data_IF_050615752943
#
_entry.id   IF_050615752943
#
_cell.length_a   1.000
_cell.length_b   1.000
_cell.length_c   1.000
_cell.angle_alpha   90.00
_cell.angle_beta   90.00
_cell.angle_gamma   90.00
#
_symmetry.space_group_name_H-M   'P 1'
#
loop_
_entity.id
_entity.type
_entity.pdbx_description
1 polymer ?
#
# COMPACT_ATOMS: atom_id res chain seq x y z
N UNK A 1 31.11 -27.31 27.76
CA UNK A 1 32.24 -26.85 26.68
C UNK A 1 32.42 -28.02 25.91
N UNK A 2 32.66 -28.10 24.22
CA UNK A 2 32.86 -28.93 23.35
C UNK A 2 34.44 -29.21 23.73
N UNK A 3 35.23 -30.23 23.75
CA UNK A 3 36.72 -30.50 23.64
C UNK A 3 36.91 -29.97 22.23
N UNK A 4 38.14 -29.42 22.71
CA UNK A 4 39.02 -28.68 21.27
C UNK A 4 39.06 -29.83 20.51
N UNK A 5 39.11 -31.27 20.27
CA UNK A 5 39.58 -32.08 19.61
C UNK A 5 37.65 -32.30 18.74
N UNK A 6 36.39 -32.06 19.41
CA UNK A 6 34.83 -32.22 19.03
C UNK A 6 34.74 -30.89 18.45
N UNK A 7 35.15 -29.72 17.80
CA UNK A 7 35.44 -28.41 17.28
C UNK A 7 36.05 -28.32 16.13
N UNK A 8 37.33 -29.37 16.07
CA UNK A 8 37.96 -29.60 15.36
C UNK A 8 37.54 -30.07 14.14
N UNK A 9 36.55 -31.46 14.55
CA UNK A 9 35.92 -32.88 13.79
C UNK A 9 34.39 -31.68 13.51
N UNK A 10 33.98 -31.22 13.56
CA UNK A 10 33.13 -30.00 13.62
C UNK A 10 33.33 -29.17 12.42
N UNK A 11 34.54 -28.57 12.53
CA UNK A 11 34.71 -27.57 11.35
C UNK A 11 35.18 -28.97 10.01
N UNK A 12 35.69 -29.33 10.38
CA UNK A 12 36.10 -30.29 9.44
C UNK A 12 34.95 -31.24 8.62
N UNK A 13 33.87 -31.30 9.36
CA UNK A 13 32.87 -31.82 8.43
C UNK A 13 31.97 -30.60 7.93
N UNK A 14 32.17 -29.59 8.46
CA UNK A 14 31.51 -28.18 8.02
C UNK A 14 31.88 -27.60 6.41
N UNK A 15 33.29 -27.94 6.19
CA UNK A 15 34.15 -27.99 4.82
C UNK A 15 33.63 -28.87 3.90
N UNK A 16 33.67 -30.44 4.47
CA UNK A 16 33.74 -31.10 3.82
C UNK A 16 32.28 -31.04 2.89
N UNK A 17 30.98 -30.45 3.48
CA UNK A 17 29.56 -30.41 3.11
C UNK A 17 30.00 -28.87 1.93
N UNK A 18 30.19 -28.09 2.30
CA UNK A 18 30.84 -26.49 1.79
C UNK A 18 31.10 -27.38 0.16
N UNK A 19 32.45 -28.13 0.51
CA UNK A 19 33.16 -28.93 -0.77
C UNK A 19 31.71 -29.58 -1.83
N UNK A 20 31.35 -30.30 -0.97
CA UNK A 20 30.09 -31.42 -1.67
C UNK A 20 29.17 -30.20 -2.08
N UNK A 21 28.37 -29.48 -1.94
CA UNK A 21 28.05 -28.71 -2.36
C UNK A 21 28.28 -27.71 -3.31
N UNK A 22 29.46 -27.05 -3.56
CA UNK A 22 30.15 -26.71 -4.85
C UNK A 22 30.11 -27.71 -5.64
N UNK A 23 30.39 -28.98 -5.57
CA UNK A 23 30.82 -30.08 -6.76
C UNK A 23 29.32 -30.28 -6.69
N UNK A 24 28.32 -30.14 -6.56
CA UNK A 24 26.90 -30.81 -6.42
C UNK A 24 26.38 -29.76 -7.44
N UNK A 25 27.00 -28.35 -7.42
CA UNK A 25 26.39 -26.68 -7.91
C UNK A 25 26.74 -26.92 -9.44
N UNK A 26 28.08 -27.62 -9.53
CA UNK A 26 28.86 -27.57 -10.65
C UNK A 26 29.61 -25.99 -10.79
N UNK A 27 29.98 -25.57 -9.60
CA UNK A 27 30.50 -24.29 -9.66
C UNK A 27 31.12 -23.74 -8.22
N UNK A 28 32.31 -23.00 -7.92
CA UNK A 28 32.79 -22.46 -6.35
C UNK A 28 31.96 -21.30 -6.14
N UNK A 29 31.38 -22.08 -5.62
CA UNK A 29 30.53 -20.76 -4.51
C UNK A 29 31.05 -20.74 -2.90
N UNK A 30 31.45 -19.30 -2.89
CA UNK A 30 32.14 -19.07 -1.50
C UNK A 30 31.67 -19.40 -0.14
N UNK A 31 32.19 -19.83 0.91
CA UNK A 31 31.82 -20.20 2.22
C UNK A 31 30.85 -18.90 2.38
N UNK A 32 31.45 -17.61 2.62
CA UNK A 32 30.15 -16.62 3.14
C UNK A 32 29.13 -16.91 2.82
N UNK A 33 28.52 -17.24 1.04
CA UNK A 33 27.62 -17.61 0.22
C UNK A 33 26.40 -18.99 1.22
N UNK A 34 27.25 -19.93 1.53
CA UNK A 34 26.73 -21.04 1.83
C UNK A 34 25.97 -20.75 3.10
N UNK A 35 27.13 -19.95 4.56
CA UNK A 35 26.80 -19.56 5.55
C UNK A 35 24.99 -18.97 5.53
N UNK A 36 25.37 -17.78 4.42
CA UNK A 36 24.14 -17.19 4.53
C UNK A 36 23.08 -17.85 4.03
N UNK A 37 23.01 -18.95 2.97
CA UNK A 37 21.95 -19.53 2.34
C UNK A 37 21.30 -21.01 4.26
N UNK A 38 22.15 -21.26 4.58
CA UNK A 38 22.32 -22.13 5.86
C UNK A 38 21.48 -21.20 6.85
N UNK A 39 21.59 -19.68 6.79
CA UNK A 39 21.16 -18.96 7.92
C UNK A 39 19.78 -18.60 7.74
N UNK A 40 18.91 -18.80 6.22
CA UNK A 40 17.92 -18.21 5.94
C UNK A 40 16.77 -19.37 5.73
N UNK A 41 17.58 -20.73 5.57
CA UNK A 41 16.77 -22.02 5.00
C UNK A 41 17.00 -22.73 6.65
N UNK A 42 15.65 -23.56 6.75
CA UNK A 42 15.53 -24.38 8.00
C UNK A 42 16.47 -25.14 8.02
N UNK A 43 17.04 -25.04 9.84
CA UNK A 43 17.63 -26.14 10.12
C UNK A 43 17.50 -27.40 9.79
N UNK A 44 18.47 -27.67 8.84
CA UNK A 44 17.84 -29.17 7.94
C UNK A 44 17.88 -29.46 6.76
N UNK A 45 17.24 -28.87 5.66
CA UNK A 45 16.48 -28.55 4.68
C UNK A 45 17.77 -28.61 3.66
N UNK A 46 18.88 -27.47 3.62
CA UNK A 46 19.92 -27.56 3.16
C UNK A 46 21.08 -28.46 3.36
N UNK A 47 20.64 -29.25 4.24
CA UNK A 47 21.47 -30.43 5.16
C UNK A 47 21.05 -31.45 4.13
N UNK A 48 19.74 -32.13 4.11
CA UNK A 48 18.80 -33.11 3.42
C UNK A 48 19.10 -32.91 2.06
N UNK A 49 19.29 -31.48 1.70
CA UNK A 49 19.32 -31.46 -0.02
C UNK A 49 21.14 -31.88 -0.12
N UNK A 50 21.74 -30.95 0.28
CA UNK A 50 23.30 -31.52 0.20
C UNK A 50 23.32 -33.02 0.64
N UNK A 51 22.95 -34.26 1.79
CA UNK A 51 23.38 -35.62 1.62
C UNK A 51 22.61 -36.14 1.01
N UNK A 52 21.21 -35.88 0.26
CA UNK A 52 20.40 -36.37 -1.02
C UNK A 52 21.11 -36.17 -2.26
N UNK A 53 22.12 -34.81 -2.49
CA UNK A 53 22.54 -34.65 -3.84
C UNK A 53 21.65 -34.19 -4.47
N UNK A 54 20.60 -33.41 -4.03
CA UNK A 54 19.58 -32.87 -4.90
C UNK A 54 20.34 -31.58 -5.55
N UNK A 55 20.52 -31.78 -6.54
CA UNK A 55 20.90 -30.71 -7.31
C UNK A 55 19.77 -29.64 -7.59
N UNK A 56 18.64 -29.63 -7.90
CA UNK A 56 17.42 -29.26 -8.15
C UNK A 56 17.23 -27.99 -6.77
N UNK A 57 17.07 -29.06 -6.05
CA UNK A 57 16.64 -27.87 -4.43
C UNK A 57 17.61 -27.16 -3.90
N UNK A 58 18.91 -27.74 -4.59
CA UNK A 58 20.51 -26.86 -4.14
C UNK A 58 19.94 -25.23 -5.30
N UNK A 59 19.60 -25.80 -6.44
CA UNK A 59 20.19 -24.78 -7.54
C UNK A 59 18.61 -23.74 -6.86
N UNK A 60 17.50 -24.26 -6.60
CA UNK A 60 16.52 -23.42 -6.06
C UNK A 60 16.98 -22.52 -5.07
N UNK A 61 17.29 -23.35 -4.00
CA UNK A 61 17.78 -21.85 -3.08
C UNK A 61 19.22 -20.76 -2.80
N UNK A 62 20.15 -21.10 -3.68
CA UNK A 62 20.88 -20.01 -4.78
C UNK A 62 20.52 -19.29 -5.47
N UNK A 63 19.41 -19.78 -5.99
CA UNK A 63 18.22 -18.82 -6.71
C UNK A 63 17.73 -17.85 -5.99
N UNK A 64 16.93 -18.21 -4.88
CA UNK A 64 16.62 -17.39 -3.89
C UNK A 64 17.45 -17.08 -3.29
N UNK A 65 18.26 -17.04 -3.03
CA UNK A 65 19.64 -16.28 -2.12
C UNK A 65 19.84 -14.95 -3.09
N UNK A 66 20.24 -15.76 -4.54
CA UNK A 66 20.19 -14.55 -5.54
C UNK A 66 19.93 -13.46 -5.66
N UNK A 67 18.43 -13.54 -5.67
CA UNK A 67 17.34 -13.00 -5.74
C UNK A 67 16.96 -11.74 -4.31
N UNK A 68 17.09 -12.30 -3.39
CA UNK A 68 17.66 -11.28 -2.21
C UNK A 68 18.34 -10.43 -1.91
N UNK A 69 19.33 -10.79 -2.19
CA UNK A 69 20.72 -10.27 -1.84
C UNK A 69 20.42 -9.11 -3.26
N UNK A 70 20.03 -9.32 -4.66
CA UNK A 70 20.37 -8.49 -5.84
C UNK A 70 19.12 -7.33 -5.23
N UNK A 71 17.93 -7.50 -4.44
CA UNK A 71 16.70 -6.49 -3.85
C UNK A 71 17.31 -5.76 -2.83
N UNK A 72 18.30 -6.46 -1.69
CA UNK A 72 19.06 -5.54 -0.76
C UNK A 72 20.10 -4.83 -1.38
N UNK A 73 20.74 -5.41 -2.25
CA UNK A 73 22.02 -4.59 -2.38
C UNK A 73 21.89 -3.40 -3.87
N UNK A 74 20.93 -3.22 -4.47
CA UNK A 74 20.87 -2.57 -5.46
C UNK A 74 19.16 -1.92 -5.66
N UNK A 75 18.27 -2.19 -4.64
CA UNK A 75 16.81 -2.04 -5.11
C UNK A 75 16.15 -2.65 -6.48
N UNK A 76 17.29 -3.63 -7.14
CA UNK A 76 17.10 -4.01 -8.43
C UNK A 76 16.02 -5.38 -8.29
N UNK A 77 14.82 -5.31 -8.42
CA UNK A 77 13.66 -6.63 -8.73
C UNK A 77 14.14 -7.44 -9.41
N UNK A 78 14.56 -8.89 -9.25
CA UNK A 78 14.90 -9.40 -9.93
C UNK A 78 13.65 -10.67 -10.23
N UNK A 79 12.89 -11.33 -11.25
CA UNK A 79 12.22 -12.04 -11.17
C UNK A 79 13.38 -13.82 -11.03
N UNK A 80 12.02 -14.77 -10.65
CA UNK A 80 12.91 -15.71 -10.42
C UNK A 80 13.57 -16.34 -12.07
N UNK A 81 12.63 -15.88 -12.95
CA UNK A 81 13.68 -16.13 -13.93
C UNK A 81 14.64 -15.82 -14.62
N UNK A 82 14.48 -14.39 -14.51
CA UNK A 82 15.82 -13.41 -14.72
C UNK A 82 17.39 -13.71 -14.02
N UNK A 83 16.96 -14.09 -12.42
CA UNK A 83 18.16 -14.80 -11.81
C UNK A 83 18.54 -16.02 -12.10
N UNK A 84 17.30 -17.06 -12.59
CA UNK A 84 17.33 -18.44 -13.76
C UNK A 84 18.08 -18.12 -14.78
N UNK A 85 18.08 -17.05 -15.51
CA UNK A 85 18.54 -16.88 -16.73
C UNK A 85 20.36 -16.30 -16.76
N UNK A 86 20.36 -15.33 -15.51
CA UNK A 86 21.36 -14.68 -15.62
C UNK A 86 22.71 -16.05 -14.70
N UNK A 87 21.82 -16.85 -14.32
CA UNK A 87 22.99 -18.11 -13.48
C UNK A 87 23.42 -18.84 -14.42
N UNK A 88 22.66 -18.98 -15.56
CA UNK A 88 22.59 -19.59 -16.78
C UNK A 88 23.71 -19.12 -18.22
N UNK A 89 23.45 -18.07 -18.31
CA UNK A 89 23.89 -16.89 -19.22
C UNK A 89 25.64 -16.58 -18.75
N UNK A 90 25.44 -16.21 -17.69
CA UNK A 90 26.48 -15.10 -17.22
C UNK A 90 27.58 -16.16 -16.14
N UNK A 91 27.19 -16.93 -15.42
CA UNK A 91 27.10 -18.14 -14.36
C UNK A 91 27.30 -17.54 -13.14
N UNK A 92 27.40 -18.55 -12.24
CA UNK A 92 27.35 -18.05 -11.04
C UNK A 92 28.30 -17.75 -9.97
N UNK A 93 29.56 -17.92 -10.86
CA UNK A 93 30.74 -17.07 -9.67
C UNK A 93 30.84 -15.52 -10.15
N UNK A 94 30.17 -15.67 -11.60
CA UNK A 94 30.14 -13.91 -12.45
C UNK A 94 29.23 -13.63 -11.13
N UNK A 95 28.09 -13.59 -11.35
CA UNK A 95 26.91 -13.51 -10.29
C UNK A 95 27.54 -12.78 -8.88
N UNK A 96 28.03 -13.54 -8.10
CA UNK A 96 28.37 -13.72 -6.60
C UNK A 96 29.64 -12.95 -6.64
N UNK A 97 30.41 -12.48 -7.95
CA UNK A 97 31.36 -11.57 -7.60
C UNK A 97 30.89 -10.19 -7.49
N UNK A 98 29.91 -9.99 -8.71
CA UNK A 98 29.35 -8.74 -8.60
C UNK A 98 28.33 -8.09 -7.17
N UNK A 99 27.80 -9.09 -6.74
CA UNK A 99 27.63 -9.02 -5.50
C UNK A 99 28.31 -8.67 -4.45
N UNK A 100 29.67 -9.32 -4.45
CA UNK A 100 30.49 -9.05 -3.75
C UNK A 100 31.12 -7.99 -3.46
N UNK A 101 31.69 -7.39 -4.82
CA UNK A 101 31.55 -6.37 -4.91
C UNK A 101 30.89 -4.80 -4.92
N UNK A 102 29.67 -5.09 -4.69
CA UNK A 102 28.32 -4.28 -4.51
C UNK A 102 28.76 -3.12 -6.02
N UNK A 103 29.31 -3.67 -7.05
CA UNK A 103 29.00 -3.13 -7.95
C UNK A 103 27.43 -2.53 -8.59
N UNK A 104 26.41 -1.89 -7.91
CA UNK A 104 25.10 -1.39 -8.47
C UNK A 104 24.92 -1.24 -9.82
N UNK A 105 26.19 -0.11 -10.42
CA UNK A 105 25.66 0.04 -11.78
C UNK A 105 25.76 -1.44 -12.49
N UNK A 106 26.50 -2.20 -12.55
CA UNK A 106 26.84 -3.50 -13.28
C UNK A 106 25.58 -5.00 -12.59
N UNK A 107 25.04 -4.72 -11.21
CA UNK A 107 23.52 -4.91 -10.84
C UNK A 107 22.70 -4.60 -11.83
N UNK A 108 22.50 -3.07 -11.54
CA UNK A 108 20.96 -2.86 -12.63
C UNK A 108 21.24 -2.91 -14.34
N UNK A 109 22.46 -3.06 -14.77
CA UNK A 109 22.79 -3.18 -16.14
C UNK A 109 22.37 -4.82 -16.39
N UNK A 110 22.70 -6.02 -15.66
CA UNK A 110 21.96 -7.19 -15.75
C UNK A 110 20.57 -7.02 -15.43
N UNK A 111 20.43 -6.83 -15.15
CA UNK A 111 18.69 -6.91 -14.88
C UNK A 111 18.24 -6.64 -15.97
N UNK A 112 18.46 -5.31 -16.50
CA UNK A 112 17.76 -5.04 -17.65
C UNK A 112 18.51 -5.91 -18.96
N UNK A 113 19.47 -6.15 -19.21
CA UNK A 113 19.86 -7.57 -19.59
C UNK A 113 19.42 -8.51 -19.94
N UNK A 114 18.81 -8.99 -18.29
CA UNK A 114 18.19 -9.95 -18.13
C UNK A 114 16.83 -10.23 -18.83
N UNK A 115 16.37 -8.76 -18.89
CA UNK A 115 14.93 -8.30 -19.24
C UNK A 115 14.64 -8.60 -20.70
N UNK A 116 15.57 -7.90 -21.23
CA UNK A 116 15.58 -8.07 -22.63
C UNK A 116 15.91 -9.15 -23.79
N UNK A 117 16.95 -10.10 -23.05
CA UNK A 117 16.97 -11.24 -23.24
C UNK A 117 15.90 -12.15 -23.27
N UNK A 118 14.91 -12.11 -22.02
CA UNK A 118 14.07 -13.16 -22.07
C UNK A 118 12.65 -12.39 -22.57
N UNK A 119 12.72 -11.31 -23.04
CA UNK A 119 11.67 -10.82 -24.24
C UNK A 119 11.95 -11.44 -25.63
N UNK A 120 13.37 -10.98 -25.66
CA UNK A 120 13.71 -11.73 -27.20
C UNK A 120 13.60 -13.18 -27.55
N UNK A 121 13.63 -14.15 -26.08
CA UNK A 121 13.44 -15.28 -26.27
C UNK A 121 11.87 -16.27 -25.97
N UNK A 122 11.20 -14.63 -25.89
CA UNK A 122 9.40 -15.15 -25.55
C UNK A 122 8.78 -14.44 -26.97
N UNK A 123 9.80 -13.87 -27.75
CA UNK A 123 9.01 -13.38 -29.66
C UNK A 123 9.60 -14.10 -30.47
N UNK A 124 10.93 -14.96 -30.11
CA UNK A 124 11.14 -15.86 -30.48
C UNK A 124 10.46 -16.98 -30.65
N UNK A 125 9.84 -17.90 -29.91
CA UNK A 125 8.89 -18.86 -29.72
C UNK A 125 7.42 -18.45 -29.97
N UNK A 126 7.19 -17.16 -29.86
CA UNK A 126 5.52 -16.38 -30.87
C UNK A 126 5.86 -16.98 -32.08
N UNK A 127 7.02 -16.70 -32.98
CA UNK A 127 7.10 -16.54 -33.94
C UNK A 127 7.47 -18.03 -34.72
N UNK A 128 8.12 -18.92 -33.79
CA UNK A 128 8.29 -20.86 -34.20
C UNK A 128 6.97 -20.56 -33.90
N UNK A 129 6.04 -20.70 -33.37
CA UNK A 129 4.88 -20.86 -32.46
C UNK A 129 3.80 -20.84 -34.00
N UNK A 130 4.16 -19.50 -34.24
CA UNK A 130 3.09 -19.09 -35.90
C UNK A 130 3.50 -19.62 -37.14
N UNK A 131 4.66 -20.34 -37.13
CA UNK A 131 5.03 -20.74 -37.94
C UNK A 131 5.24 -22.46 -38.09
N UNK A 132 4.84 -22.91 -37.08
CA UNK A 132 4.91 -23.98 -37.06
C UNK A 132 2.93 -24.73 -37.28
N UNK A 133 2.14 -23.76 -37.32
CA UNK A 133 0.92 -23.89 -37.42
C UNK A 133 0.75 -25.06 -38.83
N UNK A 134 0.41 -26.07 -39.05
CA UNK A 134 0.12 -27.31 -40.08
C UNK A 134 -0.74 -26.37 -40.48
N UNK A 135 -0.46 -26.25 -41.75
CA UNK A 135 -1.16 -25.89 -42.85
C UNK A 135 -2.37 -27.34 -43.02
N UNK A 136 -3.58 -26.98 -42.59
CA UNK A 136 -4.54 -27.73 -42.26
C UNK A 136 -4.86 -27.78 -44.07
N UNK A 137 -4.88 -29.20 -44.56
CA UNK A 137 -4.46 -29.61 -45.98
C UNK A 137 -6.21 -29.25 -46.08
N UNK A 138 -6.36 -28.12 -47.01
CA UNK A 138 -7.91 -28.21 -47.87
C UNK A 138 -8.26 -29.23 -48.21
N UNK A 139 -8.77 -30.47 -47.34
CA UNK A 139 -9.62 -31.02 -47.83
C UNK A 139 -11.04 -30.81 -48.56
N UNK A 140 -10.79 -31.11 -50.05
CA UNK A 140 -12.42 -31.08 -50.97
C UNK A 140 -13.15 -31.55 -49.90
N UNK A 141 -14.22 -30.69 -49.73
CA UNK A 141 -15.69 -31.34 -48.89
C UNK A 141 -16.77 -30.86 -50.02
N UNK A 142 -17.36 -32.46 -50.25
CA UNK A 142 -18.37 -32.03 -51.06
C UNK A 142 -20.08 -31.47 -50.51
N UNK A 143 -20.57 -30.77 -51.05
CA UNK A 143 -21.94 -30.23 -50.59
C UNK A 143 -23.03 -31.46 -50.33
N UNK A 144 -23.39 -30.85 -49.05
CA UNK A 144 -24.20 -32.37 -48.70
C UNK A 144 -24.98 -32.08 -47.65
N UNK A 145 -26.28 -30.95 -47.79
CA UNK A 145 -27.61 -31.33 -46.73
C UNK A 145 -27.40 -31.76 -45.30
N UNK A 146 -28.54 -30.87 -44.85
CA UNK A 146 -29.33 -30.55 -43.79
C UNK A 146 -29.29 -31.53 -42.74
N UNK A 147 -29.28 -31.59 -41.38
CA UNK A 147 -29.97 -32.18 -41.07
C UNK A 147 -29.84 -31.26 -39.59
N UNK A 148 -30.95 -31.16 -38.82
CA UNK A 148 -31.72 -30.21 -37.72
C UNK A 148 -31.52 -31.15 -36.42
N UNK A 149 -30.80 -31.57 -35.57
CA UNK A 149 -30.88 -32.36 -34.45
C UNK A 149 -31.30 -31.42 -33.06
N UNK A 150 -31.80 -31.41 -32.42
CA UNK A 150 -32.91 -30.66 -31.08
C UNK A 150 -31.98 -31.11 -29.56
N UNK A 151 -31.84 -30.54 -29.04
CA UNK A 151 -31.17 -30.53 -27.52
C UNK A 151 -32.14 -31.58 -27.03
N UNK A 152 -31.36 -32.57 -25.91
CA UNK A 152 -32.32 -33.76 -25.02
C UNK A 152 -32.93 -32.76 -23.81
N UNK A 153 -33.39 -33.11 -23.04
CA UNK A 153 -34.70 -32.54 -22.01
C UNK A 153 -33.82 -33.33 -20.95
N UNK A 154 -33.93 -33.02 -19.48
CA UNK A 154 -33.58 -33.89 -18.16
C UNK A 154 -34.44 -33.52 -17.63
N UNK A 155 -35.62 -34.57 -17.22
CA UNK A 155 -36.64 -34.54 -16.56
C UNK A 155 -36.17 -35.30 -14.95
N UNK A 156 -35.96 -34.81 -13.95
CA UNK A 156 -35.54 -35.09 -12.57
C UNK A 156 -37.10 -34.64 -11.28
N UNK A 157 -37.54 -35.75 -10.85
CA UNK A 157 -38.58 -35.74 -10.10
C UNK A 157 -38.67 -35.04 -8.78
N UNK A 158 -39.94 -34.32 -8.61
CA UNK A 158 -40.42 -34.40 -7.10
C UNK A 158 -40.69 -36.03 -5.93
N UNK A 159 -40.27 -35.59 -5.21
CA UNK A 159 -41.45 -36.35 -4.06
C UNK A 159 -42.04 -35.30 -2.98
N UNK A 160 -43.01 -35.13 -2.94
CA UNK A 160 -43.81 -34.11 -2.33
C UNK A 160 -44.08 -34.28 -0.65
N UNK A 161 -44.57 -33.63 0.33
CA UNK A 161 -45.05 -33.77 1.55
C UNK A 161 -44.43 -34.07 3.29
N UNK A 162 -44.32 -32.72 3.75
CA UNK A 162 -44.28 -32.38 5.33
C UNK A 162 -44.97 -31.43 5.86
N UNK A 163 -45.94 -31.54 6.30
CA UNK A 163 -47.17 -30.60 7.00
C UNK A 163 -46.17 -30.01 8.18
N UNK A 164 -45.83 -28.73 8.78
CA UNK A 164 -46.19 -28.64 9.99
C UNK A 164 -45.95 -27.27 10.78
N UNK A 165 -46.84 -26.16 11.18
CA UNK A 165 -46.90 -25.40 12.63
C UNK A 165 -46.67 -23.91 11.98
N UNK A 166 -47.41 -23.32 12.05
CA UNK A 166 -48.01 -21.88 11.86
C UNK A 166 -47.03 -21.56 13.56
N UNK A 167 -46.59 -20.52 13.68
CA UNK A 167 -45.93 -19.21 14.18
C UNK A 167 -46.62 -17.90 13.84
N UNK A 168 -47.45 -17.04 14.02
CA UNK A 168 -47.59 -15.82 14.38
C UNK A 168 -46.70 -15.41 15.52
N UNK A 169 -45.73 -14.50 15.53
CA UNK A 169 -45.09 -13.75 15.88
C UNK A 169 -45.72 -12.22 16.62
N UNK A 170 -46.42 -11.45 17.44
CA UNK A 170 -46.97 -10.24 17.55
C UNK A 170 -45.41 -9.32 17.29
N UNK A 171 -46.02 -8.40 16.29
CA UNK A 171 -45.53 -7.34 16.06
C UNK A 171 -46.26 -5.95 17.33
N UNK A 172 -45.74 -6.10 18.29
CA UNK A 172 -45.83 -5.05 19.52
C UNK A 172 -45.44 -3.52 18.83
N UNK A 173 -46.03 -2.81 18.47
CA UNK A 173 -45.74 -1.43 17.82
C UNK A 173 -45.50 -0.67 19.75
N UNK A 174 -45.02 0.10 19.83
CA UNK A 174 -43.89 0.46 20.85
C UNK A 174 -43.90 2.42 20.44
N UNK A 175 -44.69 2.70 21.12
CA UNK A 175 -44.68 4.13 21.09
C UNK A 175 -43.84 5.44 21.04
N UNK A 176 -43.26 5.87 19.88
CA UNK A 176 -41.92 7.26 20.07
C UNK A 176 -42.43 8.84 21.42
N UNK A 177 -41.76 8.16 22.13
CA UNK A 177 -41.33 9.70 22.41
C UNK A 177 -41.66 10.98 22.03
N UNK A 178 -42.06 11.89 22.54
CA UNK A 178 -42.52 13.35 21.96
C UNK A 178 -41.90 14.20 22.36
N UNK A 179 -40.97 14.89 21.21
CA UNK A 179 -40.35 15.86 21.37
C UNK A 179 -40.95 17.21 22.15
N UNK A 180 -40.12 18.13 23.09
CA UNK A 180 -40.28 19.17 23.74
C UNK A 180 -40.68 20.39 22.94
N UNK A 181 -41.49 21.18 22.90
CA UNK A 181 -41.55 22.79 22.02
C UNK A 181 -40.40 23.27 21.90
N UNK A 182 -39.65 24.32 21.12
CA UNK A 182 -38.72 25.19 20.59
C UNK A 182 -39.68 26.51 21.33
N UNK A 183 -38.96 27.16 22.03
CA UNK A 183 -39.28 28.88 22.32
C UNK A 183 -38.42 29.67 21.32
N UNK A 184 -39.49 30.78 20.91
CA UNK A 184 -38.91 31.91 19.93
C UNK A 184 -37.83 32.41 20.30
N UNK A 185 -37.33 33.14 19.46
CA UNK A 185 -36.22 34.12 19.45
C UNK A 185 -36.92 35.80 20.07
N UNK A 186 -36.21 36.38 20.76
CA UNK A 186 -36.56 37.49 21.31
C UNK A 186 -35.47 38.52 20.07
N UNK A 187 -35.88 39.37 19.85
CA UNK A 187 -35.03 40.28 19.20
C UNK A 187 -34.25 41.49 19.88
N UNK A 188 -33.25 41.73 19.45
CA UNK A 188 -33.19 43.59 18.51
C UNK A 188 -32.76 44.24 19.57
N UNK A 189 -31.64 45.43 18.67
CA UNK A 189 -31.35 46.48 18.83
C UNK A 189 -29.90 46.64 20.17
N UNK A 190 -28.81 47.07 20.12
CA UNK A 190 -28.48 48.22 19.41
C UNK A 190 -27.45 48.81 19.69
N UNK A 191 -26.94 49.96 18.76
CA UNK A 191 -25.62 50.68 19.05
C UNK A 191 -24.56 50.12 18.38
N UNK A 192 -23.88 50.75 17.52
CA UNK A 192 -23.73 52.61 17.27
C UNK A 192 -22.23 53.13 17.40
N UNK A 193 -22.10 54.07 16.39
CA UNK A 193 -21.34 54.76 16.25
C UNK A 193 -20.13 55.26 16.39
N UNK A 194 -18.99 55.03 15.49
CA UNK A 194 -18.28 56.22 15.05
C UNK A 194 -16.89 56.35 14.34
N UNK A 195 -16.83 57.14 13.14
CA UNK A 195 -15.50 57.82 12.90
C UNK A 195 -14.36 56.76 12.58
N UNK A 196 -13.25 57.26 11.52
CA UNK A 196 -13.23 58.21 10.07
C UNK A 196 -11.71 58.33 10.27
N UNK A 197 -11.69 58.19 8.88
CA UNK A 197 -10.19 58.42 8.27
C UNK A 197 -8.79 58.21 8.14
N UNK A 198 -7.95 57.72 7.66
CA UNK A 198 -7.21 58.29 6.42
C UNK A 198 -6.66 57.58 5.83
N UNK A 199 -6.31 58.65 4.79
CA UNK A 199 -5.44 58.36 3.53
C UNK A 199 -3.97 58.28 3.61
N UNK A 200 -3.38 57.49 3.16
CA UNK A 200 -2.12 57.87 2.33
C UNK A 200 -0.73 56.15 2.21
N UNK A 201 -0.04 56.70 1.09
CA UNK A 201 0.75 55.63 0.49
C UNK A 201 2.05 55.56 0.89
N UNK A 202 2.47 54.66 0.45
CA UNK A 202 4.22 54.17 0.17
C UNK A 202 4.58 53.38 0.44
N UNK A 203 5.61 52.27 0.11
CA UNK A 203 7.03 51.60 0.14
C UNK A 203 6.75 50.37 0.83
N UNK A 204 7.67 49.09 0.10
CA UNK A 204 8.24 48.19 0.48
C UNK A 204 8.53 47.51 1.57
N UNK A 205 8.50 46.52 2.34
CA UNK A 205 9.59 45.29 2.76
C UNK A 205 8.62 44.50 2.57
N UNK A 206 9.28 43.01 2.39
CA UNK A 206 9.24 41.49 2.31
C UNK A 206 8.64 41.54 4.03
N UNK A 207 7.33 40.85 4.40
CA UNK A 207 7.37 40.56 5.91
C UNK A 207 6.77 39.09 5.70
N UNK A 208 7.18 37.98 6.63
CA UNK A 208 7.20 37.19 7.11
C UNK A 208 6.16 36.37 6.80
N UNK A 209 5.62 35.17 6.47
CA UNK A 209 4.86 34.33 6.91
C UNK A 209 3.90 34.27 8.36
N UNK A 210 2.68 34.66 8.16
CA UNK A 210 1.71 35.13 9.35
C UNK A 210 1.86 33.46 9.83
N UNK A 211 1.74 33.83 11.06
CA UNK A 211 1.78 31.90 11.90
C UNK A 211 -0.23 32.45 11.69
N UNK A 212 -0.84 31.18 11.29
CA UNK A 212 -2.11 30.70 11.47
C UNK A 212 -2.99 30.81 13.14
N UNK A 213 -4.00 31.64 13.06
CA UNK A 213 -4.62 31.83 14.07
C UNK A 213 -5.24 30.62 15.47
N UNK A 214 -5.53 31.45 15.99
CA UNK A 214 -6.56 31.01 17.27
C UNK A 214 -6.90 29.62 16.96
N UNK A 215 -6.68 28.95 18.67
CA UNK A 215 -7.25 27.63 19.29
C UNK A 215 -8.65 27.02 19.24
N UNK A 216 -9.26 26.37 18.99
CA UNK A 216 -10.46 25.60 19.52
C UNK A 216 -9.28 25.07 20.75
N UNK A 217 -9.79 25.52 21.82
CA UNK A 217 -9.22 25.43 23.18
C UNK A 217 -9.64 23.55 23.26
N UNK A 218 -8.57 22.81 23.33
CA UNK A 218 -8.44 21.54 24.06
C UNK A 218 -7.07 20.69 23.19
N UNK A 219 -6.70 21.44 22.18
CA UNK A 219 -5.48 20.78 21.55
C UNK A 219 -4.62 21.79 21.23
N UNK A 220 -3.75 22.09 22.07
CA UNK A 220 -2.41 22.77 22.07
C UNK A 220 -1.64 22.60 21.30
N UNK A 221 -1.52 22.81 19.60
CA UNK A 221 -0.51 22.78 18.97
C UNK A 221 0.90 23.48 19.79
N UNK A 222 1.64 22.19 21.07
CA UNK A 222 2.96 22.77 20.90
C UNK A 222 3.73 22.78 20.03
N UNK A 223 4.21 24.30 19.69
CA UNK A 223 5.10 24.51 18.72
C UNK A 223 6.17 23.48 18.78
N UNK A 224 5.74 22.33 18.16
CA UNK A 224 6.87 21.01 18.03
C UNK A 224 7.94 21.89 17.04
N UNK A 225 8.60 22.54 17.14
CA UNK A 225 9.69 22.82 17.10
C UNK A 225 10.70 21.14 16.94
N UNK A 226 10.22 20.28 15.90
CA UNK A 226 10.84 18.69 15.48
C UNK A 226 11.37 19.02 14.31
N UNK A 227 12.92 19.62 13.78
CA UNK A 227 13.15 20.16 12.66
C UNK A 227 13.43 18.98 12.14
N UNK A 228 13.55 17.73 12.40
CA UNK A 228 13.27 16.56 11.29
C UNK A 228 12.21 16.10 10.94
N UNK A 229 10.75 16.57 10.85
CA UNK A 229 9.91 16.33 10.04
C UNK A 229 9.32 17.55 9.96
N UNK A 230 9.68 17.71 8.27
CA UNK A 230 8.71 19.21 7.92
C UNK A 230 7.03 18.72 7.16
N UNK A 231 6.24 19.57 7.60
CA UNK A 231 4.70 19.55 7.60
C UNK A 231 4.98 19.37 6.20
N UNK A 232 4.04 18.84 5.08
CA UNK A 232 3.60 18.94 3.70
C UNK A 232 2.35 19.27 3.70
N UNK A 233 2.63 20.74 2.72
CA UNK A 233 1.09 21.14 2.37
C UNK A 233 1.03 21.04 0.86
N UNK A 234 -0.30 20.91 0.38
CA UNK A 234 -0.79 20.58 -0.61
C UNK A 234 -2.14 21.48 -0.81
N UNK A 235 -1.76 22.28 -2.19
CA UNK A 235 -3.07 23.52 -2.74
C UNK A 235 -3.51 23.08 -4.15
N UNK A 236 -4.71 22.91 -3.64
CA UNK A 236 -5.85 22.57 -5.39
C UNK A 236 -6.04 24.21 -5.01
N UNK A 237 -5.65 25.23 -6.15
CA UNK A 237 -6.60 26.12 -6.29
C UNK A 237 -7.52 25.96 -7.49
N UNK A 238 -8.85 26.26 -7.66
CA UNK A 238 -9.64 27.08 -6.49
C UNK A 238 -10.07 26.06 -4.83
N UNK A 239 -10.29 25.47 -5.23
CA UNK A 239 -11.09 24.29 -4.29
C UNK A 239 -10.67 24.13 -2.65
N UNK A 240 -9.90 23.49 -2.74
CA UNK A 240 -9.32 23.15 -1.22
C UNK A 240 -7.50 23.00 -0.82
N UNK A 241 -7.13 23.20 -0.07
CA UNK A 241 -5.69 22.67 0.61
C UNK A 241 -5.89 21.63 1.49
N UNK A 242 -4.77 21.00 1.72
CA UNK A 242 -4.45 20.09 3.00
C UNK A 242 -2.82 20.14 3.89
N UNK A 243 -3.19 20.36 4.90
CA UNK A 243 -1.90 20.18 5.77
C UNK A 243 -1.54 18.50 6.30
N UNK A 244 -0.78 18.17 5.84
CA UNK A 244 0.04 17.18 6.62
C UNK A 244 1.27 17.05 7.68
N UNK A 245 0.77 16.76 8.83
CA UNK A 245 1.87 17.17 10.24
C UNK A 245 1.92 16.44 11.01
N UNK A 246 3.14 15.88 11.32
CA UNK A 246 3.33 14.92 13.07
C UNK A 246 2.61 15.71 14.18
N UNK A 247 1.61 15.19 15.04
CA UNK A 247 1.16 15.32 16.04
C UNK A 247 1.61 14.29 17.31
N UNK A 248 1.42 14.94 18.66
CA UNK A 248 1.34 13.44 19.63
C UNK A 248 0.27 13.06 20.42
N UNK A 249 -0.64 11.88 20.51
CA UNK A 249 -2.06 11.61 20.98
C UNK A 249 -1.22 10.84 22.15
N UNK A 250 -1.86 11.25 23.09
CA UNK A 250 -1.34 10.61 24.80
C UNK A 250 0.23 10.34 24.61
N UNK A 251 1.32 11.08 23.75
CA UNK A 251 2.83 10.87 23.83
C UNK A 251 2.93 10.05 22.89
N UNK A 252 1.87 9.21 22.20
CA UNK A 252 2.33 8.57 20.94
C UNK A 252 2.01 9.23 19.30
N UNK A 253 3.28 9.28 18.59
CA UNK A 253 3.41 10.12 17.42
C UNK A 253 1.94 9.63 16.79
N UNK A 254 1.57 10.38 15.72
CA UNK A 254 0.55 10.63 14.73
C UNK A 254 0.01 11.25 14.15
N UNK A 255 -0.22 11.06 12.74
CA UNK A 255 -0.20 11.83 11.71
C UNK A 255 -1.68 12.97 12.21
N UNK A 256 -1.90 14.12 11.76
CA UNK A 256 -3.01 14.98 11.85
C UNK A 256 -3.25 15.30 10.63
N UNK A 257 -4.16 15.18 9.55
CA UNK A 257 -4.22 16.00 8.19
C UNK A 257 -5.59 17.03 8.54
N UNK A 258 -5.17 18.02 7.92
CA UNK A 258 -6.02 19.42 8.29
C UNK A 258 -6.32 20.04 6.53
N UNK A 259 -7.68 20.00 6.50
CA UNK A 259 -8.11 20.39 5.58
C UNK A 259 -8.41 21.92 5.25
N UNK A 260 -8.45 23.03 4.58
CA UNK A 260 -8.99 24.16 4.22
C UNK A 260 -9.77 24.04 2.82
N UNK A 261 -11.42 24.75 3.21
CA UNK A 261 -12.11 25.04 1.76
C UNK A 261 -11.49 26.30 1.07
N UNK A 262 -11.81 26.67 -0.16
CA UNK A 262 -11.09 27.77 -0.77
C UNK A 262 -12.41 27.78 -2.34
N UNK A 263 -12.35 28.98 -2.78
CA UNK A 263 -11.17 30.46 -2.10
C UNK A 263 -12.30 30.49 -0.87
N UNK A 264 -10.90 31.92 -0.29
CA UNK A 264 -11.23 32.65 0.84
C UNK A 264 -12.35 33.97 0.19
N UNK A 265 -13.51 34.49 0.91
CA UNK A 265 -14.75 35.58 0.28
C UNK A 265 -13.39 36.68 0.02
N UNK A 266 -13.11 37.04 1.11
CA UNK A 266 -12.08 38.29 1.13
C UNK A 266 -10.91 38.17 0.40
N UNK A 267 -10.49 37.05 0.42
CA UNK A 267 -8.49 36.71 -0.18
C UNK A 267 -8.95 35.97 -1.32
N UNK A 268 -9.49 36.02 -2.30
CA UNK A 268 -9.36 35.01 -3.44
C UNK A 268 -8.10 34.01 -3.73
N UNK A 269 -7.39 34.77 -3.58
CA UNK A 269 -5.53 33.97 -3.25
C UNK A 269 -5.78 33.11 -2.23
N UNK A 270 -6.78 33.36 -1.21
CA UNK A 270 -6.40 32.45 0.04
C UNK A 270 -7.11 31.28 0.34
N UNK A 271 -6.86 30.16 1.53
CA UNK A 271 -7.24 29.71 1.50
C UNK A 271 -8.43 30.02 2.81
N UNK A 272 -9.68 29.23 3.20
CA UNK A 272 -10.06 29.28 4.51
C UNK A 272 -9.65 28.66 5.21
N UNK A 273 -8.57 28.83 6.29
CA UNK A 273 -7.98 28.16 7.05
C UNK A 273 -8.68 28.38 8.91
N UNK A 274 -9.54 29.38 9.03
CA UNK A 274 -10.61 29.27 9.82
C UNK A 274 -11.68 28.19 9.53
N UNK A 275 -11.80 27.82 8.98
CA UNK A 275 -13.35 26.72 8.21
C UNK A 275 -12.58 25.53 8.04
N UNK A 276 -10.93 25.09 8.51
CA UNK A 276 -10.80 24.06 8.23
C UNK A 276 -11.04 22.74 8.88
N UNK A 277 -11.36 21.72 8.37
CA UNK A 277 -11.45 20.11 9.13
C UNK A 277 -10.26 19.90 9.55
N UNK A 278 -10.26 19.60 10.61
CA UNK A 278 -8.81 18.90 11.28
C UNK A 278 -9.58 17.54 11.66
N UNK A 279 -8.34 16.79 11.47
CA UNK A 279 -8.42 14.71 11.63
C UNK A 279 -7.11 14.39 12.27
N UNK A 280 -7.05 14.13 13.38
CA UNK A 280 -5.86 13.37 14.19
C UNK A 280 -6.27 11.88 13.75
N UNK A 281 -5.72 10.93 12.99
CA UNK A 281 -5.74 9.78 12.81
C UNK A 281 -5.11 8.88 14.45
N UNK A 282 -5.95 7.71 14.05
CA UNK A 282 -5.52 7.09 15.62
C UNK A 282 -4.59 6.04 15.52
N UNK A 283 -3.59 5.02 16.59
CA UNK A 283 -2.70 4.68 16.19
C UNK A 283 -3.62 3.06 14.99
N UNK A 284 -4.49 3.02 15.04
CA UNK A 284 -5.16 1.63 14.26
C UNK A 284 -5.33 2.06 12.89
N UNK A 285 -5.41 3.16 12.85
CA UNK A 285 -5.94 3.76 11.77
C UNK A 285 -4.69 4.31 10.45
N UNK A 286 -3.71 4.61 11.43
CA UNK A 286 -2.48 5.08 10.77
C UNK A 286 -1.75 3.89 9.64
N UNK A 287 -1.92 3.20 10.22
CA UNK A 287 -1.40 1.67 9.43
C UNK A 287 -1.99 1.23 7.91
N UNK A 288 -3.46 1.77 8.21
CA UNK A 288 -4.39 1.49 6.82
C UNK A 288 -4.25 2.84 6.26
N UNK A 289 -3.65 3.98 6.55
CA UNK A 289 -4.02 5.72 5.17
C UNK A 289 -2.44 5.03 4.42
N UNK A 290 -1.29 4.10 5.56
CA UNK A 290 -0.16 3.92 4.82
C UNK A 290 -0.45 3.40 3.63
N UNK A 291 -0.99 1.93 4.12
CA UNK A 291 -1.07 1.01 3.07
C UNK A 291 -1.87 1.45 1.75
N UNK A 292 -2.84 2.73 2.31
CA UNK A 292 -3.33 3.00 0.92
C UNK A 292 -2.32 4.36 -0.05
N UNK A 293 -1.57 4.90 0.84
CA UNK A 293 -0.99 5.80 0.12
C UNK A 293 -0.28 5.04 -0.47
N UNK A 294 0.86 3.77 0.16
CA UNK A 294 1.33 2.94 -0.68
C UNK A 294 0.91 2.25 -2.06
N UNK A 295 -0.11 2.69 -2.19
CA UNK A 295 -1.22 1.35 -3.05
C UNK A 295 -1.42 0.17 -2.95
N UNK A 296 -1.28 -0.54 -1.93
CA UNK A 296 -1.16 -1.53 -1.02
C UNK A 296 -2.73 -1.75 -1.35
N UNK A 297 -3.72 -0.62 -0.72
CA UNK A 297 -4.95 -0.40 -0.97
C UNK A 297 -6.14 0.29 -1.48
N UNK A 298 -6.96 0.31 -2.75
CA UNK A 298 -7.09 1.21 -2.96
C UNK A 298 -7.89 2.50 -2.72
N UNK A 299 -8.64 1.93 -1.14
CA UNK A 299 -9.05 3.47 -0.72
C UNK A 299 -8.91 2.53 0.47
N UNK A 300 -9.05 4.01 1.56
CA UNK A 300 -9.52 3.72 3.41
C UNK A 300 -10.69 4.95 3.05
N UNK A 301 -11.46 4.49 4.49
CA UNK A 301 -12.65 5.39 5.07
C UNK A 301 -12.54 5.45 6.62
N UNK A 302 -12.38 6.15 7.30
CA UNK A 302 -12.36 6.67 8.70
C UNK A 302 -13.75 7.60 8.77
N UNK A 303 -14.61 6.75 9.48
CA UNK A 303 -15.84 8.04 10.48
C UNK A 303 -16.14 7.88 11.71
N UNK A 304 -16.84 9.00 12.20
CA UNK A 304 -16.80 8.73 13.72
C UNK A 304 -16.09 9.32 14.52
N UNK A 305 -15.74 10.64 13.67
CA UNK A 305 -14.34 11.19 14.72
C UNK A 305 -14.78 12.20 15.08
N UNK A 306 -14.23 13.00 16.40
CA UNK A 306 -14.82 14.37 16.66
C UNK A 306 -15.53 14.37 17.92
N UNK A 307 -15.77 15.57 18.51
CA UNK A 307 -16.21 15.46 19.69
C UNK A 307 -17.89 15.19 19.63
N UNK A 308 -18.38 14.93 18.33
CA UNK A 308 -19.52 15.40 17.80
C UNK A 308 -19.85 13.84 17.03
N UNK A 309 -18.64 13.02 16.81
CA UNK A 309 -18.68 11.95 16.13
C UNK A 309 -19.29 12.36 14.27
N UNK A 310 -19.29 13.22 13.99
CA UNK A 310 -19.68 13.19 12.52
C UNK A 310 -18.67 13.91 11.44
N UNK A 311 -16.98 13.80 11.71
CA UNK A 311 -16.07 13.66 11.04
C UNK A 311 -15.82 12.70 10.49
N UNK A 312 -15.27 12.72 8.97
CA UNK A 312 -15.26 12.01 8.22
C UNK A 312 -13.81 12.16 7.33
N UNK A 313 -12.77 11.37 7.17
CA UNK A 313 -11.93 11.10 6.26
C UNK A 313 -12.00 9.58 5.26
N UNK A 314 -12.27 9.87 3.91
CA UNK A 314 -11.03 8.97 3.05
C UNK A 314 -9.96 9.13 2.11
N UNK A 315 -9.00 8.36 1.90
CA UNK A 315 -7.84 8.63 1.36
C UNK A 315 -8.21 7.27 -0.16
N UNK A 316 -8.17 7.26 -1.51
CA UNK A 316 -8.40 6.54 -2.54
C UNK A 316 -6.92 6.93 -3.47
N UNK A 317 -6.42 5.45 -3.67
CA UNK A 317 -5.05 5.81 -4.57
C UNK A 317 -5.73 5.74 -5.86
N UNK A 318 -5.19 6.41 -6.76
CA UNK A 318 -5.56 7.01 -7.98
C UNK A 318 -4.70 6.57 -9.27
N UNK A 319 -3.21 5.74 -8.70
CA UNK A 319 -2.08 5.37 -9.56
C UNK A 319 -0.89 6.90 -9.69
N UNK A 320 -2.08 7.73 -10.40
CA UNK A 320 -1.40 8.90 -10.73
C UNK A 320 -1.13 9.98 -9.74
N UNK A 321 -2.04 10.04 -8.71
CA UNK A 321 -2.05 10.72 -7.87
C UNK A 321 -2.79 10.27 -6.25
N UNK A 322 -3.27 10.76 -4.83
CA UNK A 322 -4.28 10.21 -4.24
C UNK A 322 -5.10 11.75 -3.96
N UNK A 323 -6.22 10.66 -3.61
CA UNK A 323 -7.41 12.17 -3.60
C UNK A 323 -7.75 11.54 -2.02
N UNK A 324 -7.90 12.97 -1.60
CA UNK A 324 -7.93 13.09 -0.17
C UNK A 324 -9.74 13.51 0.01
N UNK A 325 -10.66 13.17 0.79
CA UNK A 325 -11.93 13.66 1.25
C UNK A 325 -12.44 13.79 2.64
N UNK A 326 -12.68 15.32 3.68
CA UNK A 326 -12.72 14.98 4.28
C UNK A 326 -14.19 15.86 4.16
N UNK A 327 -15.17 15.18 5.33
CA UNK A 327 -16.61 15.84 5.74
C UNK A 327 -16.62 16.01 7.41
N UNK A 328 -17.31 17.73 7.60
CA UNK A 328 -17.96 17.51 9.13
C UNK A 328 -19.11 17.66 9.13
N UNK A 329 -20.30 17.00 9.14
CA UNK A 329 -21.06 17.17 9.47
C UNK A 329 -22.02 17.14 7.74
N UNK A 330 -22.77 17.83 7.47
CA UNK A 330 -23.66 17.82 6.16
C UNK A 330 -22.97 18.53 5.08
N UNK A 331 -22.66 19.56 5.38
CA UNK A 331 -22.35 21.27 5.18
C UNK A 331 -20.79 21.31 4.49
N UNK A 332 -19.91 20.59 5.44
CA UNK A 332 -18.83 20.73 5.41
C UNK A 332 -18.11 19.67 4.57
N UNK A 333 -17.85 19.60 3.12
CA UNK A 333 -17.21 18.76 2.38
C UNK A 333 -15.87 19.37 1.50
N UNK A 334 -14.40 18.98 1.91
CA UNK A 334 -13.30 19.77 1.53
C UNK A 334 -12.86 18.06 0.65
N UNK A 335 -12.21 18.36 -0.65
CA UNK A 335 -11.75 17.42 -1.64
C UNK A 335 -10.49 17.89 -1.98
N UNK A 336 -9.45 16.79 -1.85
CA UNK A 336 -7.81 17.77 -2.29
C UNK A 336 -7.34 16.42 -2.92
N UNK A 337 -6.81 16.42 -4.77
CA UNK A 337 -6.00 15.90 -5.34
C UNK A 337 -4.61 16.34 -4.55
N UNK A 338 -4.32 15.30 -4.76
CA UNK A 338 -2.52 15.15 -4.30
C UNK A 338 -1.52 14.71 -4.90
N UNK A 339 -1.42 15.77 -6.09
CA UNK A 339 -0.08 14.97 -7.41
C UNK A 339 1.16 14.11 -7.17
N UNK A 340 2.00 13.74 -7.69
CA UNK A 340 2.99 12.46 -7.26
C UNK A 340 3.99 12.98 -6.15
N UNK A 341 4.42 14.72 -6.57
CA UNK A 341 5.33 15.48 -5.91
C UNK A 341 5.29 15.58 -3.75
N UNK A 342 4.36 16.30 -3.91
CA UNK A 342 3.30 16.62 -2.31
C UNK A 342 2.56 14.95 -1.98
N UNK A 343 2.63 14.33 -2.64
CA UNK A 343 2.39 12.18 -2.38
C UNK A 343 3.28 11.96 -2.06
N UNK A 344 4.45 11.78 -2.56
CA UNK A 344 5.86 11.61 -1.84
C UNK A 344 6.14 11.19 -0.92
N UNK A 345 6.04 12.95 -0.39
CA UNK A 345 6.37 13.61 0.56
C UNK A 345 5.85 13.01 1.96
N UNK A 346 4.29 13.17 1.69
CA UNK A 346 3.18 12.82 2.40
C UNK A 346 3.46 11.68 2.98
N UNK A 347 3.57 10.83 1.80
CA UNK A 347 3.63 9.17 2.34
C UNK A 347 5.02 8.39 3.03
N UNK A 348 6.09 9.18 2.87
CA UNK A 348 7.09 9.17 3.25
C UNK A 348 6.74 9.85 4.97
N UNK A 349 6.29 11.11 5.15
CA UNK A 349 5.90 11.74 6.66
C UNK A 349 5.01 10.57 7.65
N UNK A 350 3.89 9.82 6.67
CA UNK A 350 3.09 9.12 7.41
C UNK A 350 3.81 7.73 7.99
N UNK A 351 4.82 6.93 7.00
CA UNK A 351 5.72 6.10 7.09
C UNK A 351 6.75 6.59 8.53
N UNK A 352 7.10 7.63 8.15
CA UNK A 352 8.18 7.72 9.89
C UNK A 352 7.52 7.85 10.82
N UNK A 353 6.32 8.42 10.69
CA UNK A 353 5.35 8.71 12.24
C UNK A 353 5.09 7.24 12.79
N UNK A 354 5.09 6.09 11.29
CA UNK A 354 4.36 4.94 11.75
C UNK A 354 5.72 4.21 12.21
N UNK A 355 6.75 4.36 11.99
CA UNK A 355 7.77 3.91 12.59
C UNK A 355 8.28 4.17 14.11
N UNK A 356 8.00 5.39 14.24
CA UNK A 356 8.37 6.15 15.57
C UNK A 356 7.18 5.56 16.03
N UNK A 357 5.70 5.68 15.80
CA UNK A 357 4.44 5.31 16.78
C UNK A 357 5.07 3.42 17.52
N UNK A 358 5.19 3.02 16.17
CA UNK A 358 5.20 1.64 17.10
C UNK A 358 6.36 0.93 17.30
N UNK A 359 7.48 1.88 17.23
CA UNK A 359 8.61 1.95 17.75
C UNK A 359 9.44 0.51 17.15
N UNK A 360 9.25 0.61 15.76
CA UNK A 360 9.65 -0.36 14.64
C UNK A 360 11.30 -0.13 14.85
N UNK A 361 11.91 -1.47 14.89
CA UNK A 361 13.70 -1.66 14.43
C UNK A 361 13.85 -0.81 12.95
N UNK A 362 13.10 -1.15 11.80
CA UNK A 362 13.49 -0.67 10.51
C UNK A 362 11.82 -0.62 9.96
N UNK A 363 12.08 0.22 8.67
CA UNK A 363 10.73 0.48 8.00
C UNK A 363 10.56 -1.10 6.75
N UNK A 364 11.44 -2.27 6.85
CA UNK A 364 11.12 -3.58 6.31
C UNK A 364 9.96 -3.93 7.29
N UNK A 365 10.38 -4.48 8.58
CA UNK A 365 9.74 -4.88 9.64
C UNK A 365 7.80 -4.02 9.62
N UNK A 366 8.11 -2.84 9.87
CA UNK A 366 6.41 -2.12 9.36
C UNK A 366 6.16 -2.81 8.22
N UNK A 367 6.86 -2.45 6.79
CA UNK A 367 5.98 -2.61 5.61
C UNK A 367 5.39 -4.38 5.12
N UNK A 368 6.36 -5.07 5.97
CA UNK A 368 6.25 -6.72 6.16
C UNK A 368 5.08 -6.79 7.28
N UNK A 369 4.65 -6.18 8.10
CA UNK A 369 3.69 -6.04 8.61
C UNK A 369 2.75 -5.28 8.30
N UNK A 370 2.24 -4.51 7.55
CA UNK A 370 1.55 -4.05 6.57
C UNK A 370 0.85 -5.25 5.11
N UNK A 371 1.96 -5.36 4.91
CA UNK A 371 1.44 -6.37 3.65
C UNK A 371 0.89 -7.61 4.10
N UNK A 372 1.19 -8.31 5.09
CA UNK A 372 1.25 -9.50 6.03
C UNK A 372 -0.53 -9.17 6.54
N UNK A 373 -0.38 -8.60 7.30
CA UNK A 373 -1.93 -8.14 8.17
C UNK A 373 -2.95 -7.00 7.43
N UNK A 374 -2.50 -6.41 7.50
CA UNK A 374 -3.44 -4.60 7.45
C UNK A 374 -4.19 -4.92 5.97
N UNK A 375 -3.07 -5.39 4.63
CA UNK A 375 -3.92 -4.95 3.02
C UNK A 375 -5.00 -6.60 2.94
N UNK A 376 -4.86 -8.05 3.82
CA UNK A 376 -5.54 -8.79 3.31
C UNK A 376 -6.88 -8.37 4.29
N UNK A 377 -6.25 -7.98 5.42
CA UNK A 377 -7.45 -8.28 6.27
C UNK A 377 -8.74 -7.23 5.77
N UNK A 378 -8.20 -5.99 5.31
CA UNK A 378 -8.68 -4.45 4.80
C UNK A 378 -9.46 -5.80 3.26
N UNK A 379 -8.31 -5.87 2.44
CA UNK A 379 -9.31 -6.45 1.13
C UNK A 379 -10.28 -7.43 1.28
N UNK A 380 -10.20 -8.41 2.45
CA UNK A 380 -11.65 -9.17 2.68
C UNK A 380 -12.57 -8.41 3.07
N UNK A 381 -12.64 -7.18 4.02
CA UNK A 381 -13.67 -6.19 3.92
C UNK A 381 -14.59 -5.87 2.88
N UNK A 382 -13.67 -4.92 1.97
CA UNK A 382 -14.06 -4.31 1.16
C UNK A 382 -14.66 -5.99 -0.49
N UNK A 383 -14.07 -6.63 -0.15
CA UNK A 383 -15.09 -8.01 -0.90
C UNK A 383 -15.80 -8.55 -0.63
N UNK A 384 -16.47 -8.44 1.10
CA UNK A 384 -17.63 -8.59 1.51
C UNK A 384 -18.87 -7.93 1.60
N UNK A 385 -18.62 -6.75 0.87
CA UNK A 385 -19.80 -5.55 0.97
C UNK A 385 -20.29 -5.99 -0.90
N UNK A 386 -21.76 -6.50 -0.74
CA UNK A 386 -22.11 -6.89 -2.21
C UNK A 386 -22.56 -5.28 -2.81
N UNK A 387 -21.62 -5.27 -3.78
CA UNK A 387 -21.79 -4.40 -4.61
C UNK A 387 -23.15 -3.74 -4.68
N UNK A 388 -23.33 -3.32 -4.11
CA UNK A 388 -25.24 -2.34 -4.00
C UNK A 388 -24.79 -2.00 -5.50
N UNK A 389 -26.09 -2.50 -6.52
CA UNK A 389 -25.78 -2.62 -7.55
C UNK A 389 -26.77 -0.85 -7.72
N UNK A 390 -26.55 -0.07 -8.10
CA UNK A 390 -26.93 1.35 -8.05
C UNK A 390 -27.84 1.14 -9.15
N UNK A 391 -29.13 0.80 -8.69
CA UNK A 391 -30.69 0.55 -8.99
C UNK A 391 -30.47 2.39 -9.85
N UNK A 392 -30.45 1.90 -11.24
CA UNK A 392 -30.55 3.42 -11.89
C UNK A 392 -32.33 3.37 -12.34
N UNK A 393 -32.76 3.82 -11.04
CA UNK A 393 -34.34 4.27 -11.42
C UNK A 393 -34.34 5.55 -11.95
N UNK A 394 -33.98 5.64 -13.60
CA UNK A 394 -34.73 6.81 -14.41
C UNK A 394 -36.20 6.99 -13.85
#
# INVERSE_FOLDING_TARGET
MASPAQANDREEKIRQRYQLFSTIIGGQVPDHVIVEIASVEPPGVLRAAIDNKDRQGLQAMLQGHVVRAFSLVADVRLSGDQARHLMRTRGIGQMLAILENRDVPSLSQLATIAHLELQELADQRSQETAQSSPEIPKSDRPMGTNARLAPPSSSIADPQQGQGAANSHNVVDMPRPSRPPQAPPVGAAGLGVNRSRFANATSRSAAPAQRSGAHQDGNTAKDFDNPELNPVRVFNKPRAAALFEMTLWAGVPTLRIESAPGPHPEKPDQYHWDKKIIFNLTTDELPVLVATMLGLLPECTFSNHGPQNNKSMSMKYQEQNLYLTMNEGSESRNAVRIDVGPAYHATVLACEILMRATKAASWDVCYAAICRTVAPMQAKKLAGKPAQRRSASR
#
